data_IF_733099153874
#
_entry.id   IF_733099153874
#
_cell.length_a   1.000
_cell.length_b   1.000
_cell.length_c   1.000
_cell.angle_alpha   90.00
_cell.angle_beta   90.00
_cell.angle_gamma   90.00
#
_symmetry.space_group_name_H-M   'P 1'
#
loop_
_entity.id
_entity.type
_entity.pdbx_description
1 polymer ?
#
# COMPACT_ATOMS: atom_id res chain seq x y z
N UNK A 1 26.05 13.01 -40.43
CA UNK A 1 25.04 12.27 -40.20
C UNK A 1 24.88 12.86 -38.49
N UNK A 2 24.72 13.61 -38.23
CA UNK A 2 24.72 14.27 -36.53
C UNK A 2 24.06 15.30 -36.35
N UNK A 3 22.98 15.55 -36.82
CA UNK A 3 22.25 17.43 -36.52
C UNK A 3 20.28 17.26 -36.28
N UNK A 4 20.14 15.50 -36.13
CA UNK A 4 18.21 15.35 -36.11
C UNK A 4 17.88 14.63 -35.06
N UNK A 5 18.92 14.46 -33.52
CA UNK A 5 18.35 13.64 -32.61
C UNK A 5 18.51 14.86 -31.34
N UNK A 6 18.60 16.52 -31.58
CA UNK A 6 18.44 17.34 -30.37
C UNK A 6 17.28 18.25 -29.98
N UNK A 7 16.45 18.12 -31.46
CA UNK A 7 15.08 18.46 -31.18
C UNK A 7 13.77 18.11 -30.96
N UNK A 8 14.12 16.48 -30.95
CA UNK A 8 12.57 15.72 -30.78
C UNK A 8 12.93 15.73 -29.01
N UNK A 9 13.94 15.92 -28.32
CA UNK A 9 14.26 16.11 -26.50
C UNK A 9 13.40 17.00 -26.15
N UNK A 10 13.55 18.32 -26.72
CA UNK A 10 13.02 19.78 -26.43
C UNK A 10 11.44 20.06 -26.42
N UNK A 11 10.64 19.53 -27.45
CA UNK A 11 9.41 19.14 -27.91
C UNK A 11 8.50 18.51 -26.58
N UNK A 12 9.25 17.37 -25.93
CA UNK A 12 8.55 16.21 -24.91
C UNK A 12 8.64 17.22 -23.65
N UNK A 13 9.20 18.47 -23.30
CA UNK A 13 9.46 18.91 -21.88
C UNK A 13 8.55 19.98 -22.10
N UNK A 14 7.97 20.48 -23.14
CA UNK A 14 6.78 21.30 -22.79
C UNK A 14 6.01 21.10 -22.98
N UNK A 15 5.68 20.22 -23.05
CA UNK A 15 4.05 19.30 -22.55
C UNK A 15 3.80 19.10 -21.40
N UNK A 16 4.52 18.90 -20.35
CA UNK A 16 4.98 18.19 -19.14
C UNK A 16 4.41 19.69 -18.01
N UNK A 17 5.18 21.14 -18.56
CA UNK A 17 4.76 21.65 -17.62
C UNK A 17 3.34 22.41 -17.62
N UNK A 18 2.09 22.34 -18.70
CA UNK A 18 1.04 22.62 -18.22
C UNK A 18 0.19 22.16 -17.58
N UNK A 19 0.57 20.95 -16.06
CA UNK A 19 -0.52 20.30 -15.28
C UNK A 19 0.35 20.45 -13.71
N UNK A 20 1.81 20.77 -13.70
CA UNK A 20 2.53 20.61 -12.35
C UNK A 20 1.97 21.99 -11.48
N UNK A 21 1.05 22.34 -11.78
CA UNK A 21 0.64 23.89 -10.72
C UNK A 21 -0.84 23.37 -10.07
N UNK A 22 -0.93 21.91 -10.10
CA UNK A 22 -2.41 21.59 -9.39
C UNK A 22 -2.51 20.50 -8.69
N UNK A 23 -1.25 19.99 -8.59
CA UNK A 23 -1.11 18.69 -7.48
C UNK A 23 -0.61 18.92 -6.31
N UNK A 24 -1.31 18.00 -5.60
CA UNK A 24 -1.41 18.23 -4.03
C UNK A 24 0.31 17.71 -3.77
N UNK A 25 0.69 18.00 -3.02
CA UNK A 25 2.61 17.25 -2.85
C UNK A 25 2.10 16.71 -1.38
N UNK A 26 2.65 15.57 -1.95
CA UNK A 26 2.74 13.99 -0.47
C UNK A 26 3.75 14.35 0.48
N UNK A 27 3.11 14.51 1.54
CA UNK A 27 3.36 14.27 3.30
C UNK A 27 3.18 13.77 4.18
N UNK A 28 3.97 12.61 4.63
CA UNK A 28 3.78 11.34 5.15
C UNK A 28 3.26 11.73 6.62
N UNK A 29 2.00 11.60 6.49
CA UNK A 29 0.69 11.74 7.47
C UNK A 29 1.60 11.48 8.85
N UNK A 30 2.68 10.16 9.38
CA UNK A 30 2.90 9.53 10.26
C UNK A 30 4.64 9.88 10.39
N UNK A 31 4.94 11.20 9.92
CA UNK A 31 6.30 11.37 9.95
C UNK A 31 7.50 10.13 9.96
N UNK A 32 7.79 10.06 10.69
CA UNK A 32 9.28 8.61 10.27
C UNK A 32 8.96 7.46 10.53
N UNK A 33 7.87 7.29 10.63
CA UNK A 33 6.97 5.48 11.29
C UNK A 33 6.59 5.24 9.46
N UNK A 34 6.92 4.42 8.97
CA UNK A 34 6.25 3.82 7.96
C UNK A 34 4.41 3.62 8.36
N UNK A 35 3.82 4.14 7.04
CA UNK A 35 2.42 4.61 7.51
C UNK A 35 1.70 2.81 7.24
N UNK A 36 0.66 2.93 8.23
CA UNK A 36 0.06 1.74 8.26
C UNK A 36 -1.55 2.11 9.09
N UNK A 37 -2.33 1.59 7.64
CA UNK A 37 -3.77 2.27 8.25
C UNK A 37 -4.51 0.77 8.48
N UNK A 38 -5.22 1.11 9.11
CA UNK A 38 -6.58 -0.02 9.78
C UNK A 38 -7.87 0.72 9.14
N UNK A 39 -8.31 0.03 7.88
CA UNK A 39 -9.34 0.25 7.17
C UNK A 39 -10.66 -0.18 8.28
N UNK A 40 -11.52 0.57 8.73
CA UNK A 40 -12.80 -0.43 9.39
C UNK A 40 -12.38 -0.52 10.74
N UNK A 41 -11.71 0.44 11.13
CA UNK A 41 -11.17 0.59 12.27
C UNK A 41 -11.74 -0.09 13.67
N UNK A 42 -12.05 1.06 14.66
CA UNK A 42 -12.49 1.20 15.63
C UNK A 42 -13.80 1.27 15.39
N UNK A 43 -15.11 0.56 15.64
CA UNK A 43 -16.67 1.34 15.41
C UNK A 43 -16.85 2.45 16.18
N UNK A 44 -17.32 3.64 14.96
CA UNK A 44 -18.21 4.36 15.83
C UNK A 44 -19.20 4.01 16.77
N UNK A 45 -18.94 4.45 17.98
CA UNK A 45 -19.82 3.90 18.98
C UNK A 45 -19.25 4.28 20.46
N UNK A 46 -19.34 3.81 21.10
CA UNK A 46 -19.09 3.16 23.07
C UNK A 46 -17.66 2.77 23.17
N UNK A 47 -17.46 2.33 21.46
CA UNK A 47 -15.62 2.04 21.28
C UNK A 47 -14.64 2.89 20.70
N UNK A 48 -15.30 4.16 20.73
CA UNK A 48 -14.29 5.25 20.80
C UNK A 48 -13.83 5.52 21.96
N UNK A 49 -12.49 5.03 22.06
CA UNK A 49 -12.13 4.93 23.45
C UNK A 49 -10.84 4.76 23.64
N UNK A 50 -9.60 5.99 24.48
CA UNK A 50 -8.32 5.49 24.37
C UNK A 50 -7.76 4.36 24.39
N UNK A 51 -8.38 3.36 25.18
CA UNK A 51 -7.74 2.06 25.26
C UNK A 51 -7.64 1.11 24.14
N UNK A 52 -8.93 1.44 23.09
CA UNK A 52 -9.01 1.05 21.93
C UNK A 52 -8.03 1.33 20.78
N UNK A 53 -7.88 3.06 21.14
CA UNK A 53 -6.80 3.57 20.20
C UNK A 53 -5.15 2.71 20.81
N UNK A 54 -5.09 3.20 22.03
CA UNK A 54 -3.73 2.18 22.32
C UNK A 54 -3.58 0.74 21.98
N UNK A 55 -4.71 0.06 21.50
CA UNK A 55 -4.94 -1.59 21.22
C UNK A 55 -4.41 -1.73 19.61
N UNK A 56 -5.27 -0.17 18.82
CA UNK A 56 -4.50 -0.05 17.63
C UNK A 56 -3.26 -0.26 17.43
N UNK A 57 -2.62 0.62 18.30
CA UNK A 57 -1.40 1.04 18.20
C UNK A 57 -0.13 0.06 18.45
N UNK A 58 -0.85 -0.86 19.46
CA UNK A 58 -0.07 -2.73 19.87
C UNK A 58 -0.24 -3.15 18.70
N UNK A 59 -1.48 -3.42 18.39
CA UNK A 59 -0.90 -3.83 17.00
C UNK A 59 -0.53 -3.07 15.67
N UNK A 60 0.45 -2.19 16.21
CA UNK A 60 1.51 -1.69 14.87
C UNK A 60 0.56 -0.44 13.92
N UNK A 61 -0.36 -0.61 14.27
CA UNK A 61 -1.37 0.82 13.30
C UNK A 61 -0.42 2.17 14.02
N UNK A 62 -0.44 3.01 12.79
CA UNK A 62 -0.89 4.46 13.21
C UNK A 62 -1.51 5.24 12.40
N UNK A 63 -2.40 5.14 11.47
CA UNK A 63 -3.36 5.26 10.76
C UNK A 63 -4.88 4.72 11.11
N UNK A 64 -5.73 5.20 11.67
CA UNK A 64 -7.02 4.97 11.54
C UNK A 64 -8.16 5.39 10.52
N UNK A 65 -9.03 4.66 10.09
CA UNK A 65 -10.12 4.96 9.45
C UNK A 65 -11.25 4.11 9.91
N UNK A 66 -12.37 4.84 9.82
CA UNK A 66 -13.71 4.69 10.10
C UNK A 66 -15.04 5.37 9.58
N UNK A 67 -15.93 4.71 9.24
CA UNK A 67 -16.59 5.83 9.08
C UNK A 67 -17.58 5.91 10.08
N UNK A 68 -17.25 7.55 9.88
CA UNK A 68 -18.21 8.20 11.21
C UNK A 68 -19.59 8.47 10.84
N UNK A 69 -20.73 7.96 11.88
CA UNK A 69 -21.76 8.82 11.26
C UNK A 69 -22.58 9.80 11.21
N UNK A 70 -21.26 11.10 12.34
CA UNK A 70 -21.66 12.27 12.25
C UNK A 70 -20.34 12.98 12.57
N UNK A 71 -20.30 14.32 12.62
CA UNK A 71 -19.16 15.15 12.81
C UNK A 71 -18.94 14.94 14.91
N UNK A 72 -19.96 14.80 15.33
CA UNK A 72 -19.69 14.30 16.74
C UNK A 72 -19.45 13.01 17.29
N UNK A 73 -19.44 12.24 16.17
CA UNK A 73 -18.10 10.68 16.74
C UNK A 73 -16.92 11.02 16.06
N UNK A 74 -16.79 12.03 15.40
CA UNK A 74 -15.73 12.36 14.52
C UNK A 74 -14.55 13.06 15.88
N UNK A 75 -15.32 13.95 16.42
CA UNK A 75 -14.64 14.71 17.56
C UNK A 75 -13.97 13.66 18.29
N UNK A 76 -15.19 12.78 19.03
CA UNK A 76 -15.10 12.00 20.06
C UNK A 76 -13.84 11.13 19.55
N UNK A 77 -13.81 10.83 18.40
CA UNK A 77 -12.66 10.12 17.56
C UNK A 77 -10.88 10.56 17.92
N UNK A 78 -10.99 11.74 17.68
CA UNK A 78 -10.02 12.18 17.73
C UNK A 78 -9.50 12.92 19.09
N UNK A 79 -10.42 13.05 19.78
CA UNK A 79 -10.25 13.01 21.06
C UNK A 79 -9.76 11.88 22.05
N UNK A 80 -10.30 10.47 21.87
CA UNK A 80 -9.91 9.62 22.33
C UNK A 80 -8.36 9.24 21.95
N UNK A 81 -8.23 9.58 20.24
CA UNK A 81 -6.47 8.95 19.63
C UNK A 81 -6.03 9.47 20.58
N UNK A 82 -5.88 11.47 21.21
CA UNK A 82 -4.99 12.16 21.79
C UNK A 82 -3.96 11.29 22.61
N UNK A 83 -2.97 11.02 22.15
CA UNK A 83 -1.36 10.43 22.52
C UNK A 83 -1.55 9.12 22.90
N UNK A 84 -2.31 8.66 21.71
CA UNK A 84 -1.92 7.02 21.82
C UNK A 84 -0.86 6.77 20.38
N UNK A 85 -0.24 8.08 19.46
CA UNK A 85 0.20 7.81 18.77
C UNK A 85 -0.31 6.94 17.06
N UNK A 86 -2.36 6.78 17.20
CA UNK A 86 -2.93 7.12 16.34
C UNK A 86 -3.66 8.32 15.99
N UNK A 87 -3.26 8.42 14.41
CA UNK A 87 -3.88 9.95 13.41
C UNK A 87 -5.00 8.92 12.82
N UNK A 88 -5.94 10.26 12.62
CA UNK A 88 -7.33 9.71 11.91
C UNK A 88 -7.42 10.31 10.83
N UNK A 89 -8.07 9.47 9.60
CA UNK A 89 -8.74 9.73 8.41
C UNK A 89 -10.02 10.22 9.03
N UNK A 90 -10.36 11.76 8.76
CA UNK A 90 -11.46 12.07 8.76
C UNK A 90 -12.84 11.77 7.48
N UNK A 91 -14.13 11.61 8.20
CA UNK A 91 -14.68 10.64 6.66
C UNK A 91 -16.08 10.80 7.92
N UNK A 92 -17.16 11.96 7.60
CA UNK A 92 -18.23 11.56 7.62
C UNK A 92 -19.34 12.56 6.69
N UNK A 93 -20.50 12.27 6.71
CA UNK A 93 -21.40 12.79 5.75
C UNK A 93 -21.37 14.32 5.62
N UNK A 94 -21.44 15.05 6.74
CA UNK A 94 -21.29 16.55 6.69
C UNK A 94 -19.94 16.88 6.60
N UNK A 95 -19.12 15.87 6.15
CA UNK A 95 -17.98 16.62 5.24
C UNK A 95 -18.03 16.94 3.92
N UNK A 96 -19.26 16.32 3.35
CA UNK A 96 -19.51 16.42 2.18
C UNK A 96 -20.55 17.38 1.87
N UNK A 97 -21.56 17.49 3.07
CA UNK A 97 -22.56 18.50 2.74
C UNK A 97 -22.72 20.01 3.34
N UNK A 98 -21.62 19.78 4.61
CA UNK A 98 -21.10 21.26 5.26
C UNK A 98 -19.00 21.41 5.15
N UNK A 99 -18.89 20.86 4.08
CA UNK A 99 -17.51 20.99 3.92
C UNK A 99 -16.77 22.27 4.52
N UNK A 100 -17.12 23.01 4.45
CA UNK A 100 -16.34 24.82 4.91
C UNK A 100 -16.52 24.23 6.87
N UNK A 101 -17.46 24.50 7.14
CA UNK A 101 -17.67 24.18 8.67
C UNK A 101 -16.68 22.91 9.21
N UNK A 102 -17.08 21.84 8.66
CA UNK A 102 -16.27 20.88 8.82
C UNK A 102 -14.90 21.07 9.26
N UNK A 103 -14.23 21.14 7.97
CA UNK A 103 -12.93 21.59 7.61
C UNK A 103 -12.20 22.32 8.54
N UNK A 104 -13.00 23.85 8.49
CA UNK A 104 -12.70 24.82 9.42
C UNK A 104 -12.58 24.45 10.59
N UNK A 105 -13.39 23.56 11.63
CA UNK A 105 -13.77 23.03 12.80
C UNK A 105 -12.22 22.40 13.14
N UNK A 106 -12.35 21.05 12.60
CA UNK A 106 -11.28 19.63 12.22
C UNK A 106 -9.71 20.02 12.17
N UNK A 107 -9.53 21.23 11.52
CA UNK A 107 -8.26 21.12 10.69
C UNK A 107 -7.08 21.93 11.43
N UNK A 108 -7.02 21.63 12.62
CA UNK A 108 -6.23 22.00 13.80
C UNK A 108 -6.18 21.17 14.31
N UNK A 109 -6.84 20.12 14.74
CA UNK A 109 -7.03 18.51 15.44
C UNK A 109 -5.89 18.09 14.97
N UNK A 110 -4.65 17.75 15.99
CA UNK A 110 -3.41 17.30 16.42
C UNK A 110 -3.20 15.54 15.66
N UNK A 111 -4.40 15.28 15.73
CA UNK A 111 -4.56 13.60 15.41
C UNK A 111 -5.47 13.35 14.14
N UNK A 112 -5.59 14.78 13.27
CA UNK A 112 -6.17 14.37 12.21
C UNK A 112 -4.75 14.13 11.14
N UNK A 113 -4.73 13.25 9.79
CA UNK A 113 -3.62 13.24 9.04
C UNK A 113 -4.70 13.08 7.90
N UNK A 114 -5.82 13.43 7.46
CA UNK A 114 -6.28 13.45 6.31
C UNK A 114 -7.93 13.44 6.45
N UNK A 115 -8.18 13.50 5.15
CA UNK A 115 -9.93 13.78 4.48
C UNK A 115 -9.90 12.57 3.69
N UNK A 116 -11.40 11.75 3.96
CA UNK A 116 -12.09 11.18 3.25
C UNK A 116 -12.92 11.20 2.55
N UNK A 117 -12.70 11.28 1.05
CA UNK A 117 -13.45 11.90 -0.01
C UNK A 117 -14.61 10.28 -0.61
N UNK A 118 -14.08 9.46 -0.78
CA UNK A 118 -14.85 8.62 -1.69
C UNK A 118 -14.51 7.13 -1.64
N UNK A 119 -14.89 6.14 -1.43
CA UNK A 119 -14.62 4.61 -1.88
C UNK A 119 -14.86 4.48 -2.95
N UNK A 120 -14.56 3.69 -4.04
CA UNK A 120 -14.36 2.95 -5.56
C UNK A 120 -15.23 4.05 -6.31
N UNK A 121 -14.68 5.05 -6.33
CA UNK A 121 -15.48 6.17 -7.32
C UNK A 121 -15.13 5.46 -9.04
N UNK A 122 -15.90 5.60 -9.68
CA UNK A 122 -15.71 5.64 -11.39
C UNK A 122 -15.55 6.66 -11.66
N UNK A 123 -15.04 7.01 -13.12
CA UNK A 123 -14.57 8.09 -13.44
C UNK A 123 -16.04 9.05 -14.13
N UNK A 124 -17.08 8.82 -13.80
CA UNK A 124 -18.40 9.72 -13.59
C UNK A 124 -18.46 10.66 -12.66
N UNK A 125 -17.71 9.92 -11.34
CA UNK A 125 -17.86 11.06 -10.70
C UNK A 125 -16.68 11.95 -10.05
N UNK A 126 -15.55 11.64 -11.07
CA UNK A 126 -14.15 12.36 -10.75
C UNK A 126 -14.56 13.80 -10.85
N UNK A 127 -15.47 14.30 -11.67
CA UNK A 127 -15.54 16.29 -11.80
C UNK A 127 -16.01 16.62 -10.42
N UNK A 128 -16.88 15.84 -9.92
CA UNK A 128 -17.81 16.05 -8.75
C UNK A 128 -16.77 16.29 -7.76
N UNK A 129 -16.23 14.82 -7.39
CA UNK A 129 -15.30 14.28 -6.67
C UNK A 129 -14.05 15.62 -6.98
N UNK A 130 -13.58 16.29 -8.03
CA UNK A 130 -12.50 17.32 -8.28
C UNK A 130 -13.28 18.16 -7.15
N UNK A 131 -14.19 18.80 -7.66
CA UNK A 131 -15.06 20.00 -6.96
C UNK A 131 -14.70 20.09 -5.32
N UNK A 132 -15.42 18.43 -5.06
CA UNK A 132 -15.58 18.52 -3.30
C UNK A 132 -13.65 18.37 -2.64
N UNK A 133 -12.92 17.63 -3.52
CA UNK A 133 -11.65 17.85 -2.98
C UNK A 133 -11.00 19.21 -3.06
N UNK A 134 -11.24 20.12 -4.43
CA UNK A 134 -11.06 21.62 -3.85
C UNK A 134 -11.66 22.49 -3.12
N UNK A 135 -12.79 22.87 -2.71
CA UNK A 135 -13.29 22.92 -1.12
C UNK A 135 -12.58 22.61 -0.22
N UNK A 136 -12.31 21.24 0.07
CA UNK A 136 -11.71 20.84 1.16
C UNK A 136 -9.93 21.76 0.90
N UNK A 137 -9.51 21.29 0.30
CA UNK A 137 -8.11 21.72 -0.37
C UNK A 137 -7.91 23.54 0.06
N UNK A 138 -8.64 24.27 -0.25
CA UNK A 138 -9.17 25.54 0.07
C UNK A 138 -8.88 26.29 1.00
N UNK A 139 -9.40 24.96 2.12
CA UNK A 139 -9.49 25.40 3.77
C UNK A 139 -8.08 24.99 4.21
N UNK A 140 -8.11 23.38 4.08
CA UNK A 140 -6.95 22.76 4.19
C UNK A 140 -6.16 22.34 3.47
N UNK A 141 -4.69 23.05 3.14
CA UNK A 141 -3.61 22.43 2.34
C UNK A 141 -2.62 21.40 2.71
N UNK A 142 -3.35 21.42 3.93
CA UNK A 142 -1.73 20.89 5.02
C UNK A 142 -2.11 18.97 5.23
N UNK A 143 -3.39 18.39 5.47
CA UNK A 143 -3.69 17.28 5.53
C UNK A 143 -3.65 16.57 4.40
N UNK A 144 -3.63 15.57 4.34
CA UNK A 144 -3.56 14.31 3.15
C UNK A 144 -5.27 14.87 2.57
N UNK A 145 -5.96 14.63 1.27
CA UNK A 145 -6.80 14.25 1.04
C UNK A 145 -7.05 12.61 0.33
N UNK A 146 -7.44 12.07 0.50
CA UNK A 146 -7.55 10.78 0.40
C UNK A 146 -8.78 10.15 -0.25
N UNK A 147 -8.45 8.97 -0.93
CA UNK A 147 -9.46 8.21 -1.88
C UNK A 147 -9.42 7.18 -2.17
N UNK A 148 -10.27 6.28 -2.31
CA UNK A 148 -9.76 4.64 -2.53
C UNK A 148 -10.12 4.40 -4.02
N UNK A 149 -9.36 3.65 -4.89
CA UNK A 149 -9.83 3.43 -5.94
C UNK A 149 -9.92 1.82 -6.07
N UNK A 150 -11.09 1.57 -7.37
CA UNK A 150 -11.33 0.21 -8.02
C UNK A 150 -10.40 -0.35 -7.81
N UNK A 151 -10.24 -1.76 -8.31
CA UNK A 151 -9.30 -2.74 -8.96
C UNK A 151 -9.18 -3.02 -10.37
N UNK A 152 -8.05 -4.03 -10.78
CA UNK A 152 -7.89 -4.07 -11.73
C UNK A 152 -9.01 -5.09 -12.56
N UNK A 153 -10.00 -5.87 -11.23
CA UNK A 153 -10.46 -6.95 -12.10
C UNK A 153 -11.75 -6.31 -12.64
N UNK A 154 -12.25 -4.74 -12.26
CA UNK A 154 -13.63 -4.16 -12.46
C UNK A 154 -13.38 -3.88 -14.03
N UNK A 155 -14.44 -4.00 -15.03
CA UNK A 155 -13.98 -4.13 -16.22
C UNK A 155 -14.27 -2.75 -16.61
N UNK A 156 -13.13 -2.17 -17.67
CA UNK A 156 -12.97 -1.20 -18.00
C UNK A 156 -14.35 -0.17 -18.55
N UNK A 157 -15.14 -0.68 -19.30
CA UNK A 157 -16.48 -0.31 -19.17
C UNK A 157 -17.29 0.06 -18.08
N UNK A 158 -17.25 -0.33 -17.00
CA UNK A 158 -18.10 0.17 -15.74
C UNK A 158 -17.01 1.21 -14.97
N UNK A 159 -15.54 0.90 -15.36
CA UNK A 159 -14.60 2.05 -14.83
C UNK A 159 -15.06 3.36 -15.62
N UNK A 160 -15.15 3.24 -16.79
CA UNK A 160 -15.54 4.44 -17.71
C UNK A 160 -14.07 4.59 -18.72
N UNK A 161 -13.62 3.94 -18.85
CA UNK A 161 -12.10 4.24 -19.21
C UNK A 161 -12.26 2.94 -20.83
N UNK A 162 -10.74 2.34 -21.03
CA UNK A 162 -10.59 1.36 -22.26
C UNK A 162 -9.51 0.21 -21.51
N UNK A 163 -8.90 1.02 -20.77
CA UNK A 163 -8.26 0.23 -19.92
C UNK A 163 -7.99 0.68 -18.05
N UNK A 164 -7.58 -0.27 -17.22
CA UNK A 164 -7.16 -0.11 -16.11
C UNK A 164 -6.31 0.69 -15.85
N UNK A 165 -5.29 0.69 -16.09
CA UNK A 165 -4.52 2.39 -16.45
C UNK A 165 -4.66 3.48 -17.06
N UNK A 166 -5.56 3.78 -17.93
CA UNK A 166 -5.92 4.80 -18.15
C UNK A 166 -7.07 5.37 -17.11
N UNK A 167 -7.92 4.44 -16.13
CA UNK A 167 -8.79 4.54 -14.67
C UNK A 167 -7.83 4.99 -13.86
N UNK A 168 -6.51 4.62 -13.84
CA UNK A 168 -5.69 4.97 -12.97
C UNK A 168 -5.12 6.17 -12.82
N UNK A 169 -4.78 6.67 -14.15
CA UNK A 169 -3.63 7.79 -14.85
C UNK A 169 -4.59 8.74 -14.64
N UNK A 170 -5.90 8.72 -15.24
CA UNK A 170 -7.42 9.92 -15.25
C UNK A 170 -7.41 10.50 -13.80
N UNK A 171 -7.31 9.09 -12.48
CA UNK A 171 -7.39 9.91 -11.13
C UNK A 171 -6.51 10.44 -10.47
N UNK A 172 -5.38 10.24 -11.26
CA UNK A 172 -4.31 11.27 -11.21
C UNK A 172 -4.20 12.96 -11.74
N UNK A 173 -4.81 13.08 -12.76
CA UNK A 173 -4.81 14.16 -14.02
C UNK A 173 -5.98 14.90 -13.06
N UNK A 174 -7.17 14.09 -13.24
CA UNK A 174 -8.55 14.70 -12.89
C UNK A 174 -8.61 15.56 -11.13
N UNK A 175 -8.21 14.09 -10.70
CA UNK A 175 -8.69 14.57 -9.23
C UNK A 175 -7.44 15.86 -8.46
N UNK A 176 -6.02 14.98 -9.02
CA UNK A 176 -4.97 15.94 -8.38
C UNK A 176 -4.59 15.38 -6.81
N UNK A 177 -5.10 13.97 -6.60
CA UNK A 177 -4.99 14.11 -4.62
C UNK A 177 -2.95 13.38 -5.05
N UNK A 178 -2.40 13.74 -3.54
CA UNK A 178 -1.09 13.73 -3.14
C UNK A 178 -0.87 12.07 -3.59
N UNK A 179 -1.35 10.85 -3.68
CA UNK A 179 -1.30 9.73 -3.68
C UNK A 179 -1.89 9.10 -4.35
N UNK A 180 -2.17 8.25 -4.58
CA UNK A 180 -2.98 7.14 -5.19
C UNK A 180 -3.23 5.67 -4.17
N UNK A 181 -3.97 5.41 -4.14
CA UNK A 181 -4.73 4.07 -2.88
C UNK A 181 -5.78 3.30 -3.70
N UNK A 182 -5.48 2.31 -3.89
CA UNK A 182 -6.78 0.86 -4.45
C UNK A 182 -6.78 -0.17 -3.21
N UNK A 183 -7.88 -0.79 -3.31
CA UNK A 183 -7.83 -2.33 -3.21
C UNK A 183 -7.60 -3.26 -4.19
N UNK A 184 -7.24 -4.51 -3.40
CA UNK A 184 -7.39 -5.74 -4.41
C UNK A 184 -6.86 -6.58 -3.15
N UNK A 185 -7.61 -7.57 -3.35
CA UNK A 185 -7.72 -8.94 -2.09
C UNK A 185 -7.32 -10.04 -3.30
N UNK A 186 -6.14 -10.36 -3.75
CA UNK A 186 -6.10 -11.64 -4.27
C UNK A 186 -5.92 -13.04 -3.97
N UNK A 187 -6.46 -12.75 -2.60
CA UNK A 187 -5.93 -14.63 -2.29
C UNK A 187 -7.56 -15.04 -1.86
N UNK A 188 -7.90 -15.93 -2.67
CA UNK A 188 -9.20 -16.73 -2.48
C UNK A 188 -9.42 -18.04 -2.48
N UNK A 189 -10.24 -18.63 -1.97
CA UNK A 189 -10.78 -20.20 -2.32
C UNK A 189 -11.50 -20.58 -3.58
N UNK A 190 -10.67 -21.26 -4.16
CA UNK A 190 -11.52 -21.47 -5.74
C UNK A 190 -11.13 -22.83 -5.15
N UNK A 191 -12.62 -23.71 -5.95
CA UNK A 191 -12.47 -25.30 -6.22
C UNK A 191 -11.71 -25.96 -4.90
N UNK A 192 -11.94 -25.45 -3.84
CA UNK A 192 -11.64 -26.41 -2.51
C UNK A 192 -9.85 -25.68 -2.42
N UNK A 193 -9.58 -25.09 -3.31
CA UNK A 193 -7.79 -24.39 -3.00
C UNK A 193 -7.60 -23.39 -2.59
N UNK A 194 -7.15 -22.59 -1.62
CA UNK A 194 -6.80 -21.44 -1.97
C UNK A 194 -5.54 -20.78 -2.25
N UNK A 195 -5.93 -20.14 -3.52
CA UNK A 195 -4.76 -19.86 -4.45
C UNK A 195 -4.95 -18.02 -4.17
N UNK A 196 -3.51 -17.70 -5.17
CA UNK A 196 -3.36 -16.34 -4.97
C UNK A 196 -3.42 -16.06 -6.97
N UNK A 197 -4.40 -15.18 -6.61
CA UNK A 197 -4.58 -14.40 -8.30
C UNK A 197 -3.68 -13.52 -9.02
N UNK A 198 -3.35 -13.85 -9.95
CA UNK A 198 -2.29 -13.55 -10.64
C UNK A 198 -2.43 -11.75 -11.15
N UNK A 199 -3.50 -11.04 -10.88
CA UNK A 199 -4.05 -9.79 -10.94
C UNK A 199 -3.28 -9.07 -9.61
N UNK A 200 -2.63 -9.60 -8.33
CA UNK A 200 -1.87 -8.77 -7.26
C UNK A 200 -1.22 -8.37 -8.02
N UNK A 201 -0.25 -9.31 -8.95
CA UNK A 201 1.09 -8.15 -10.02
C UNK A 201 0.76 -7.24 -11.11
N UNK A 202 -0.71 -7.39 -11.70
CA UNK A 202 -1.01 -7.01 -13.01
C UNK A 202 -1.10 -5.41 -12.48
N UNK A 203 -1.88 -5.57 -11.01
CA UNK A 203 -2.68 -4.14 -10.52
C UNK A 203 -1.49 -3.56 -9.66
N UNK A 204 -0.56 -4.25 -9.05
CA UNK A 204 0.65 -3.71 -8.53
C UNK A 204 1.49 -3.00 -9.53
N UNK A 205 1.88 -3.23 -10.64
CA UNK A 205 2.57 -2.94 -12.12
C UNK A 205 1.85 -1.66 -12.82
N UNK A 206 0.50 -1.45 -12.66
CA UNK A 206 -0.02 -0.81 -13.01
C UNK A 206 0.14 1.05 -11.99
N UNK A 207 -0.01 0.38 -10.81
CA UNK A 207 0.18 1.64 -9.53
C UNK A 207 1.80 1.90 -9.81
N UNK A 208 2.40 1.24 -10.06
CA UNK A 208 3.77 1.37 -9.86
C UNK A 208 4.20 2.21 -10.96
N UNK A 209 3.73 1.51 -12.16
CA UNK A 209 3.95 2.69 -13.34
C UNK A 209 3.60 4.14 -13.70
N UNK A 210 2.35 4.22 -13.14
CA UNK A 210 1.32 5.08 -12.58
C UNK A 210 2.41 6.29 -11.72
N UNK A 211 2.14 5.76 -10.80
CA UNK A 211 2.91 6.00 -9.36
C UNK A 211 4.49 7.34 -9.99
N UNK A 212 5.16 6.18 -10.64
CA UNK A 212 6.83 7.03 -11.07
C UNK A 212 5.97 7.59 -11.97
N UNK A 213 5.52 7.40 -12.84
CA UNK A 213 5.18 8.83 -14.05
C UNK A 213 4.75 10.04 -13.39
N UNK A 214 3.83 9.92 -12.16
CA UNK A 214 3.12 11.15 -11.73
C UNK A 214 3.98 11.95 -10.60
N UNK A 215 5.53 11.04 -10.42
CA UNK A 215 6.09 10.92 -9.06
C UNK A 215 5.02 11.39 -7.45
N UNK A 216 4.20 10.25 -7.75
CA UNK A 216 2.82 10.23 -6.84
C UNK A 216 3.47 8.95 -5.88
N UNK A 217 3.64 8.90 -4.92
CA UNK A 217 2.97 7.12 -4.17
C UNK A 217 1.92 6.73 -4.49
N UNK A 218 2.30 5.49 -3.78
CA UNK A 218 0.52 4.70 -3.88
C UNK A 218 1.04 3.83 -2.95
N UNK A 219 -0.83 3.67 -2.28
CA UNK A 219 -1.03 3.06 -0.91
C UNK A 219 -1.24 1.51 -1.71
N UNK A 220 -1.91 0.49 -0.79
CA UNK A 220 -1.95 -1.10 -1.16
C UNK A 220 -2.41 -1.15 -0.07
N UNK A 221 -3.39 -2.09 0.06
CA UNK A 221 -4.47 -3.11 0.94
C UNK A 221 -3.82 -4.90 0.81
N UNK A 222 -4.06 -4.83 2.05
CA UNK A 222 -4.07 -6.38 2.84
C UNK A 222 -4.96 -7.22 3.19
N UNK A 223 -5.48 -7.85 3.18
CA UNK A 223 -6.93 -8.86 3.30
C UNK A 223 -6.41 -9.09 5.39
N UNK A 224 -7.25 -8.88 6.09
CA UNK A 224 -7.01 -9.10 7.16
C UNK A 224 -8.42 -9.88 7.91
N UNK A 225 -9.25 -10.14 6.58
CA UNK A 225 -10.97 -10.33 7.53
C UNK A 225 -11.34 -11.38 6.57
N UNK A 226 -11.96 -12.56 6.88
CA UNK A 226 -12.01 -13.41 5.95
C UNK A 226 -13.78 -12.80 5.61
N UNK A 227 -14.14 -13.39 4.50
CA UNK A 227 -15.69 -13.21 4.01
C UNK A 227 -15.91 -13.58 2.86
N UNK A 228 -17.40 -14.07 2.47
CA UNK A 228 -17.16 -14.92 0.81
C UNK A 228 -16.08 -15.63 0.35
N UNK A 229 -15.82 -15.56 -0.79
CA UNK A 229 -14.13 -16.73 -1.14
C UNK A 229 -13.19 -16.24 -0.25
N UNK A 230 -13.00 -15.40 0.49
CA UNK A 230 -11.92 -15.01 1.06
C UNK A 230 -11.25 -15.65 2.58
N UNK A 231 -10.42 -16.67 2.70
CA UNK A 231 -10.44 -17.41 3.57
C UNK A 231 -10.11 -16.57 4.77
N UNK A 232 -10.24 -17.28 5.73
CA UNK A 232 -9.16 -16.57 7.18
C UNK A 232 -7.75 -16.35 7.07
N UNK A 233 -7.22 -14.98 7.36
CA UNK A 233 -6.27 -14.95 6.69
C UNK A 233 -4.95 -15.99 7.55
N UNK A 234 -3.71 -16.02 6.94
CA UNK A 234 -2.63 -16.88 7.56
C UNK A 234 -1.56 -15.88 7.37
N UNK A 235 0.05 -16.68 7.99
CA UNK A 235 1.26 -15.39 8.06
C UNK A 235 1.70 -15.29 6.59
N UNK A 236 1.24 -16.52 5.81
CA UNK A 236 1.88 -16.37 4.48
C UNK A 236 0.99 -15.19 3.70
N UNK A 237 -0.60 -15.52 3.62
CA UNK A 237 -0.68 -14.81 3.17
C UNK A 237 -1.20 -13.23 3.52
N UNK A 238 -0.82 -13.10 4.50
CA UNK A 238 -0.80 -11.35 5.11
C UNK A 238 0.93 -10.80 4.69
N UNK A 239 1.68 -11.81 4.86
CA UNK A 239 3.22 -11.52 4.09
C UNK A 239 3.25 -11.62 2.35
N UNK A 240 2.87 -12.21 1.68
CA UNK A 240 2.73 -12.32 0.37
C UNK A 240 2.29 -10.57 -0.33
N UNK A 241 1.06 -10.67 0.56
CA UNK A 241 0.35 -9.29 -0.07
C UNK A 241 1.40 -7.87 0.63
N UNK A 242 1.56 -7.87 1.75
CA UNK A 242 2.11 -6.68 2.17
C UNK A 242 3.80 -6.60 1.77
N UNK A 243 4.23 -7.66 1.12
CA UNK A 243 5.99 -7.67 1.10
C UNK A 243 6.07 -7.84 -0.77
N UNK A 244 5.07 -7.78 -1.33
CA UNK A 244 4.73 -7.59 -2.71
C UNK A 244 4.14 -6.48 -3.39
N UNK A 245 3.80 -5.51 -2.48
CA UNK A 245 3.64 -4.50 -2.51
C UNK A 245 4.58 -3.36 -2.14
N UNK A 246 4.78 -3.63 -1.08
CA UNK A 246 6.44 -2.94 -0.76
C UNK A 246 7.69 -2.84 -1.37
N UNK A 247 8.08 -4.51 -2.42
CA UNK A 247 8.81 -4.69 -3.58
C UNK A 247 8.31 -3.72 -4.65
N UNK A 248 6.86 -3.57 -5.01
CA UNK A 248 6.91 -2.60 -5.51
C UNK A 248 6.99 -1.14 -5.24
N UNK A 249 7.11 -0.84 -4.15
CA UNK A 249 7.28 0.65 -3.56
C UNK A 249 6.36 1.42 -3.34
N UNK A 250 5.12 0.90 -2.73
CA UNK A 250 3.76 0.84 -1.87
C UNK A 250 4.77 2.09 -0.87
N UNK A 251 4.10 2.78 -0.29
CA UNK A 251 4.30 3.78 0.82
C UNK A 251 3.23 3.82 1.58
N UNK A 252 2.26 2.82 2.14
CA UNK A 252 1.63 2.62 3.00
C UNK A 252 1.01 1.48 2.80
N UNK A 253 0.69 0.41 3.80
CA UNK A 253 0.18 -0.64 3.94
C UNK A 253 -1.15 -0.52 4.58
N UNK A 254 -2.03 -0.56 4.10
CA UNK A 254 -3.57 -0.42 4.14
C UNK A 254 -4.32 -1.83 4.67
N UNK A 255 -4.71 -2.31 5.91
CA UNK A 255 -5.62 -3.64 6.24
C UNK A 255 -6.94 -3.26 5.94
N UNK A 256 -7.57 -3.76 5.28
CA UNK A 256 -9.29 -4.28 5.24
C UNK A 256 -9.13 -5.73 6.07
N UNK A 257 -9.67 -5.91 7.30
CA UNK A 257 -10.07 -4.79 8.02
C UNK A 257 -8.98 -4.92 9.37
N UNK A 258 -9.65 -3.82 10.21
CA UNK A 258 -9.07 -4.57 11.86
C UNK A 258 -10.31 -5.00 12.63
N UNK A 259 -11.26 -4.42 12.66
CA UNK A 259 -12.50 -4.92 13.53
C UNK A 259 -13.33 -5.38 12.27
N UNK A 260 -14.22 -6.51 12.75
CA UNK A 260 -14.83 -7.45 11.91
C UNK A 260 -16.48 -6.31 11.67
N UNK A 261 -16.44 -6.17 10.36
CA UNK A 261 -17.96 -5.46 10.46
C UNK A 261 -18.91 -5.95 10.64
N UNK A 262 -20.22 -5.48 10.49
CA UNK A 262 -21.29 -6.25 10.36
C UNK A 262 -21.27 -6.86 9.23
N UNK A 263 -22.63 -8.37 9.26
CA UNK A 263 -22.70 -9.09 8.48
C UNK A 263 -23.66 -9.14 8.16
N UNK A 264 -23.93 -7.93 6.94
CA UNK A 264 -25.58 -7.61 6.88
C UNK A 264 -25.92 -8.33 5.66
N UNK A 265 -24.07 -8.00 4.75
CA UNK A 265 -24.12 -8.48 3.32
C UNK A 265 -23.41 -9.74 2.87
N UNK A 266 -22.33 -9.25 3.62
CA UNK A 266 -21.22 -10.64 3.55
C UNK A 266 -21.01 -11.36 5.05
N UNK A 267 -20.86 -12.64 4.92
CA UNK A 267 -20.99 -12.82 6.52
C UNK A 267 -19.29 -12.77 6.43
N UNK A 268 -18.95 -11.80 6.94
CA UNK A 268 -17.65 -10.97 7.28
C UNK A 268 -17.55 -11.89 9.20
N UNK A 269 -16.09 -12.18 9.08
CA UNK A 269 -15.75 -12.69 10.50
C UNK A 269 -13.80 -13.21 10.20
N UNK A 270 -13.52 -13.42 11.89
CA UNK A 270 -11.86 -13.57 12.02
C UNK A 270 -11.07 -11.95 11.30
N UNK A 271 -11.39 -11.31 11.93
CA UNK A 271 -10.78 -9.67 11.61
C UNK A 271 -9.92 -9.74 13.02
N UNK A 272 -9.43 -9.00 12.99
CA UNK A 272 -7.88 -9.00 14.48
C UNK A 272 -9.08 -8.82 15.55
N UNK A 273 -10.24 -7.81 15.43
CA UNK A 273 -10.96 -7.59 16.49
C UNK A 273 -12.55 -8.23 16.46
N UNK A 274 -12.87 -9.37 16.92
CA UNK A 274 -14.63 -9.52 16.22
C UNK A 274 -15.68 -8.61 16.50
N UNK A 275 -16.48 -9.24 15.90
CA UNK A 275 -18.07 -8.11 16.42
C UNK A 275 -18.02 -8.11 18.25
N UNK A 276 -17.61 -8.40 18.60
CA UNK A 276 -17.78 -8.10 20.23
C UNK A 276 -16.53 -7.50 21.28
N UNK A 277 -15.62 -7.26 19.96
CA UNK A 277 -14.64 -6.47 20.49
C UNK A 277 -13.52 -7.48 21.11
N UNK A 278 -13.24 -9.03 20.74
CA UNK A 278 -12.30 -9.72 21.63
C UNK A 278 -11.31 -9.79 20.49
N UNK A 279 -9.92 -9.94 20.88
CA UNK A 279 -8.81 -10.27 20.02
C UNK A 279 -9.22 -12.01 19.66
N UNK A 280 -9.04 -11.82 17.69
CA UNK A 280 -8.83 -13.32 16.99
C UNK A 280 -7.78 -13.24 16.92
N UNK A 281 -7.38 -14.49 16.68
CA UNK A 281 -5.80 -15.13 16.23
C UNK A 281 -4.97 -14.31 15.27
N UNK A 282 -6.48 -13.73 14.42
CA UNK A 282 -5.42 -12.84 13.41
C UNK A 282 -4.81 -11.37 13.61
N UNK A 283 -5.32 -11.43 14.90
CA UNK A 283 -4.64 -10.21 15.51
C UNK A 283 -3.20 -10.40 15.51
N UNK A 284 -2.62 -10.84 16.44
CA UNK A 284 -1.53 -10.78 16.43
C UNK A 284 -0.26 -11.31 15.13
N UNK A 285 -1.22 -11.80 14.66
CA UNK A 285 -0.72 -12.48 12.78
C UNK A 285 -0.38 -10.66 12.30
N UNK A 286 -1.30 -10.17 12.43
CA UNK A 286 -1.27 -8.31 11.87
C UNK A 286 -0.19 -7.64 12.97
N UNK A 287 0.06 -7.85 13.98
CA UNK A 287 0.47 -7.45 14.73
C UNK A 287 2.20 -7.69 14.51
N UNK A 288 2.10 -8.66 14.50
CA UNK A 288 3.79 -9.25 14.01
C UNK A 288 4.40 -8.48 12.48
N UNK A 289 3.37 -8.62 11.43
CA UNK A 289 3.69 -8.47 10.51
C UNK A 289 3.90 -6.21 10.71
N UNK A 290 3.22 -5.90 11.01
CA UNK A 290 3.08 -4.67 11.03
C UNK A 290 4.11 -4.21 11.74
N UNK A 291 4.80 -4.73 12.76
CA UNK A 291 5.93 -4.33 13.66
C UNK A 291 7.68 -4.74 12.93
N UNK A 292 7.31 -5.70 11.92
CA UNK A 292 8.42 -5.88 11.11
C UNK A 292 8.43 -4.69 9.66
N UNK A 293 7.50 -4.61 9.28
CA UNK A 293 7.21 -3.32 8.22
C UNK A 293 7.81 -1.92 8.85
N UNK A 294 7.27 -2.04 10.40
CA UNK A 294 7.67 -0.70 11.21
C UNK A 294 9.42 -0.41 11.68
N UNK A 295 9.54 -1.94 11.43
CA UNK A 295 10.99 -2.09 11.85
C UNK A 295 12.15 -1.88 10.56
N UNK A 296 11.13 -1.92 9.33
CA UNK A 296 11.99 -1.81 8.03
C UNK A 296 11.61 -0.36 7.54
N UNK A 297 10.72 0.82 8.40
CA UNK A 297 10.80 2.18 7.53
C UNK A 297 11.78 2.27 6.92
N UNK A 298 13.07 2.09 7.61
CA UNK A 298 13.87 2.83 7.05
C UNK A 298 14.49 2.58 5.78
N UNK A 299 14.13 1.28 5.45
CA UNK A 299 14.62 0.60 4.11
C UNK A 299 13.24 1.39 3.25
N UNK A 300 12.17 1.09 3.60
CA UNK A 300 11.17 1.26 2.37
C UNK A 300 10.38 2.61 2.37
N UNK A 301 10.74 3.49 3.77
CA UNK A 301 9.59 4.73 3.39
C UNK A 301 10.84 5.54 2.69
N UNK A 302 10.20 6.40 1.23
CA UNK A 302 10.46 7.02 0.39
C UNK A 302 11.49 6.07 -0.49
N UNK A 303 11.59 5.11 -0.51
CA UNK A 303 12.06 4.14 -1.83
C UNK A 303 11.76 4.04 -2.82
N UNK A 304 12.13 3.97 -3.70
CA UNK A 304 11.86 3.90 -5.33
C UNK A 304 12.24 2.86 -5.79
N UNK A 305 11.67 1.61 -5.56
CA UNK A 305 11.14 0.45 -6.68
C UNK A 305 11.63 0.62 -8.58
N UNK A 306 13.21 0.63 -8.48
CA UNK A 306 13.83 1.42 -10.00
C UNK A 306 13.38 0.08 -10.78
N UNK A 307 13.31 -1.61 -10.64
CA UNK A 307 13.37 -2.25 -11.36
C UNK A 307 12.73 -3.22 -10.39
N UNK A 308 11.40 -3.81 -11.18
CA UNK A 308 10.79 -4.84 -10.57
C UNK A 308 10.47 -6.34 -11.64
N UNK A 309 10.43 -7.37 -11.50
CA UNK A 309 10.28 -8.51 -12.42
C UNK A 309 10.19 -9.72 -11.88
N UNK A 310 9.86 -10.80 -12.42
CA UNK A 310 9.19 -11.83 -12.03
C UNK A 310 10.66 -13.22 -12.82
N UNK A 311 10.21 -14.31 -12.25
CA UNK A 311 11.01 -15.16 -12.66
C UNK A 311 10.24 -16.66 -12.14
N UNK A 312 10.79 -17.59 -12.94
CA UNK A 312 9.88 -18.81 -13.27
C UNK A 312 9.20 -19.12 -14.63
N UNK A 313 8.99 -20.65 -14.85
CA UNK A 313 8.73 -20.66 -15.52
C UNK A 313 7.16 -20.53 -16.68
N UNK A 314 6.98 -19.52 -15.64
CA UNK A 314 5.04 -19.15 -15.88
C UNK A 314 5.36 -17.73 -15.85
N UNK A 315 4.96 -17.22 -17.26
CA UNK A 315 4.98 -15.86 -17.26
C UNK A 315 3.74 -15.40 -16.39
N UNK A 316 3.67 -13.75 -16.05
CA UNK A 316 2.60 -13.47 -14.64
C UNK A 316 1.80 -12.73 -16.49
N UNK A 317 1.30 -12.73 -16.61
CA UNK A 317 0.48 -11.40 -17.73
C UNK A 317 0.28 -10.11 -16.85
N UNK A 318 0.78 -8.82 -18.14
CA UNK A 318 0.83 -7.74 -17.05
C UNK A 318 2.35 -7.52 -16.37
N UNK A 319 3.18 -7.93 -16.07
CA UNK A 319 4.15 -7.94 -14.95
C UNK A 319 5.54 -7.93 -16.48
N UNK A 320 6.55 -7.88 -15.71
CA UNK A 320 7.65 -7.47 -16.55
C UNK A 320 9.01 -9.15 -16.03
N UNK A 321 9.59 -9.61 -16.99
CA UNK A 321 10.27 -10.74 -16.16
C UNK A 321 11.43 -10.28 -16.02
N UNK A 322 12.15 -10.68 -14.93
CA UNK A 322 13.16 -10.22 -14.17
C UNK A 322 14.45 -10.36 -14.97
N UNK A 323 15.13 -9.16 -15.36
CA UNK A 323 16.81 -9.05 -16.02
C UNK A 323 17.94 -8.69 -15.10
N UNK A 324 19.19 -9.53 -14.99
CA UNK A 324 19.78 -9.22 -13.97
C UNK A 324 20.36 -7.71 -14.60
N UNK A 325 20.88 -6.79 -13.46
CA UNK A 325 21.70 -5.37 -13.24
C UNK A 325 22.51 -6.28 -12.78
N UNK A 326 23.91 -5.16 -13.45
CA UNK A 326 25.12 -4.73 -13.20
C UNK A 326 25.14 -4.17 -12.26
N UNK A 327 24.57 -4.95 -10.32
CA UNK A 327 24.26 -4.99 -9.17
C UNK A 327 25.70 -6.32 -8.21
N UNK A 328 25.67 -5.83 -7.31
CA UNK A 328 26.36 -6.81 -6.30
C UNK A 328 25.58 -8.00 -6.13
N UNK A 329 24.38 -8.05 -6.13
CA UNK A 329 23.50 -9.02 -5.99
C UNK A 329 22.48 -9.45 -7.42
N UNK A 330 23.20 -10.65 -7.88
CA UNK A 330 22.17 -11.28 -8.87
C UNK A 330 21.63 -12.42 -8.28
N UNK A 331 20.65 -12.98 -9.22
CA UNK A 331 19.97 -13.98 -9.08
C UNK A 331 20.23 -15.12 -9.99
N UNK A 332 20.99 -15.97 -9.78
CA UNK A 332 21.53 -16.77 -10.24
C UNK A 332 20.07 -18.45 -11.16
N UNK A 333 19.26 -18.63 -9.84
CA UNK A 333 18.17 -19.02 -10.11
C UNK A 333 17.55 -19.47 -9.52
N UNK A 334 15.90 -19.57 -9.99
CA UNK A 334 14.82 -19.58 -8.31
C UNK A 334 13.92 -20.62 -8.83
N UNK A 335 14.12 -21.54 -9.85
CA UNK A 335 13.47 -23.00 -9.80
C UNK A 335 12.33 -22.42 -10.83
N UNK A 336 11.38 -23.53 -10.83
CA UNK A 336 9.83 -23.72 -11.58
C UNK A 336 9.43 -22.49 -11.57
N UNK A 337 9.12 -22.33 -10.07
CA UNK A 337 7.89 -21.47 -9.53
C UNK A 337 8.39 -19.54 -9.03
N UNK A 338 9.65 -19.68 -9.69
CA UNK A 338 10.13 -18.48 -9.66
C UNK A 338 9.97 -17.38 -8.35
N UNK A 339 10.50 -16.33 -8.19
CA UNK A 339 10.18 -15.19 -7.55
C UNK A 339 9.76 -13.88 -7.74
N UNK A 340 9.40 -13.12 -7.25
CA UNK A 340 9.41 -11.78 -7.40
C UNK A 340 10.87 -11.05 -6.93
N UNK A 341 11.15 -10.53 -8.14
CA UNK A 341 12.37 -9.56 -7.35
C UNK A 341 12.50 -8.15 -7.63
N UNK A 342 13.13 -6.95 -6.98
CA UNK A 342 12.92 -5.40 -6.67
C UNK A 342 13.94 -5.33 -6.48
N UNK A 343 14.50 -4.36 -7.16
CA UNK A 343 15.51 -3.76 -6.95
C UNK A 343 15.33 -1.97 -6.37
N UNK A 344 16.04 -1.84 -5.28
CA UNK A 344 15.11 -0.44 -4.71
C UNK A 344 16.59 0.74 -4.18
N UNK A 345 16.05 2.13 -4.51
CA UNK A 345 17.25 2.80 -4.40
C UNK A 345 16.31 3.54 -3.19
N UNK A 346 16.71 4.08 -1.99
CA UNK A 346 16.15 4.75 -0.70
C UNK A 346 17.63 5.93 -0.53
N UNK A 347 18.31 7.05 -1.09
CA UNK A 347 19.39 7.95 -0.66
C UNK A 347 20.00 7.24 -0.58
N UNK A 348 21.50 6.96 -0.34
CA UNK A 348 22.32 6.66 -0.72
C UNK A 348 22.45 4.86 -0.80
N UNK A 349 21.73 4.56 -0.17
CA UNK A 349 20.94 3.20 0.35
C UNK A 349 20.76 2.35 -1.05
N UNK A 350 20.90 1.24 -1.59
CA UNK A 350 20.69 0.24 -2.84
C UNK A 350 20.21 -0.87 -1.35
N UNK A 351 18.91 -0.96 -2.56
CA UNK A 351 18.60 -3.16 -2.10
C UNK A 351 18.38 -3.91 -3.07
N UNK A 352 18.18 -5.13 -2.73
CA UNK A 352 17.89 -6.36 -3.31
C UNK A 352 16.68 -7.18 -2.84
N UNK A 353 15.07 -7.11 -3.48
CA UNK A 353 14.63 -7.73 -2.46
C UNK A 353 14.08 -8.78 -3.56
N UNK A 354 13.96 -10.04 -2.53
CA UNK A 354 13.69 -11.20 -3.33
C UNK A 354 12.05 -11.49 -2.19
N UNK A 355 10.76 -11.65 -3.03
CA UNK A 355 9.92 -12.45 -2.38
C UNK A 355 9.64 -13.56 -2.97
N UNK A 356 9.23 -14.64 -2.52
CA UNK A 356 8.41 -15.96 -2.35
C UNK A 356 7.01 -15.52 -2.53
N UNK A 357 6.68 -15.62 -3.64
CA UNK A 357 5.27 -15.67 -4.22
C UNK A 357 4.44 -17.33 -4.18
N UNK A 358 4.77 -17.77 -3.43
CA UNK A 358 3.73 -19.25 -3.00
C UNK A 358 3.68 -18.74 -1.78
N UNK A 359 2.30 -19.28 -1.40
CA UNK A 359 1.50 -19.29 0.03
C UNK A 359 1.42 -20.48 0.69
N UNK A 360 2.08 -21.99 -0.13
CA UNK A 360 2.01 -23.10 0.45
C UNK A 360 3.60 -23.92 0.35
N UNK A 361 4.42 -23.45 -0.59
CA UNK A 361 5.52 -24.02 -0.70
C UNK A 361 6.84 -22.86 -0.38
N UNK A 362 7.91 -23.09 0.25
CA UNK A 362 9.35 -22.65 0.26
C UNK A 362 9.87 -23.04 -1.06
N UNK A 363 10.47 -21.80 -1.20
CA UNK A 363 11.39 -21.51 -2.23
C UNK A 363 13.01 -21.22 -2.28
N UNK A 364 13.05 -22.46 -3.18
CA UNK A 364 14.83 -22.48 -2.78
C UNK A 364 15.58 -21.02 -4.04
N UNK A 365 16.40 -20.43 -3.89
CA UNK A 365 17.02 -19.44 -5.06
C UNK A 365 18.29 -19.17 -4.42
N UNK A 366 19.31 -19.16 -5.83
CA UNK A 366 20.44 -19.41 -5.85
C UNK A 366 20.63 -17.92 -6.42
N UNK A 367 21.85 -17.16 -5.37
CA UNK A 367 22.29 -15.77 -5.86
C UNK A 367 24.09 -16.04 -5.81
N UNK A 368 24.23 -15.09 -6.14
CA UNK A 368 25.70 -14.67 -6.48
C UNK A 368 25.73 -13.17 -6.14
N UNK A 369 27.16 -13.20 -5.03
CA UNK A 369 27.54 -11.97 -4.01
C UNK A 369 28.64 -11.07 -4.67
N UNK A 370 29.06 -10.31 -4.88
CA UNK A 370 30.39 -9.65 -5.55
C UNK A 370 30.11 -8.32 -4.83
N UNK A 371 30.52 -8.38 -3.88
CA UNK A 371 30.63 -6.87 -3.22
C UNK A 371 30.79 -6.61 -1.39
N UNK A 372 30.45 -6.04 -1.07
CA UNK A 372 30.30 -5.63 0.68
C UNK A 372 28.70 -5.38 0.75
N UNK A 373 28.20 -6.46 0.56
CA UNK A 373 26.63 -6.74 0.66
C UNK A 373 26.36 -7.39 2.05
N UNK A 374 24.81 -6.73 2.73
CA UNK A 374 24.73 -7.27 4.00
C UNK A 374 22.86 -7.55 4.35
N UNK A 375 22.53 -8.52 4.74
CA UNK A 375 21.85 -9.32 4.36
C UNK A 375 21.06 -7.67 5.87
N UNK A 376 19.71 -7.48 5.61
CA UNK A 376 18.97 -7.22 6.55
C UNK A 376 17.37 -7.90 6.86
N UNK A 377 18.23 -8.18 8.39
CA UNK A 377 16.77 -9.06 9.46
C UNK A 377 15.25 -8.54 9.33
N UNK A 378 14.39 -9.15 9.74
CA UNK A 378 13.11 -9.07 10.02
C UNK A 378 12.88 -7.75 11.21
N UNK A 379 13.87 -7.43 12.19
CA UNK A 379 14.13 -6.69 13.37
C UNK A 379 14.82 -4.88 12.72
N UNK A 380 15.12 -5.03 11.09
CA UNK A 380 15.39 -4.02 10.42
C UNK A 380 16.89 -3.59 10.60
N UNK A 381 17.76 -4.20 11.19
CA UNK A 381 19.03 -4.63 11.58
C UNK A 381 19.59 -5.24 10.86
N UNK A 382 21.03 -4.21 10.12
CA UNK A 382 22.08 -4.60 9.04
C UNK A 382 22.49 -6.40 10.07
N UNK A 383 22.78 -7.31 9.44
CA UNK A 383 23.48 -8.47 9.60
C UNK A 383 24.83 -8.23 9.08
N UNK A 384 25.42 -9.52 9.56
CA UNK A 384 26.90 -9.57 8.89
C UNK A 384 27.31 -9.46 7.46
N UNK A 385 28.09 -9.06 7.08
CA UNK A 385 28.46 -8.97 5.41
C UNK A 385 28.14 -10.84 4.93
N UNK A 386 27.77 -10.69 3.75
CA UNK A 386 27.52 -12.06 3.33
C UNK A 386 28.91 -12.06 2.54
N UNK A 387 29.18 -13.44 2.73
CA UNK A 387 30.14 -14.25 2.05
C UNK A 387 30.22 -13.69 0.11
N UNK A 388 31.33 -13.81 -0.31
CA UNK A 388 31.12 -13.47 -1.70
C UNK A 388 30.76 -14.65 -2.67
N UNK A 389 30.71 -14.95 -3.52
CA UNK A 389 30.37 -15.88 -4.16
C UNK A 389 28.79 -16.30 -4.12
N UNK A 390 28.72 -18.06 -4.65
CA UNK A 390 27.45 -18.32 -5.28
C UNK A 390 26.74 -18.72 -3.87
N UNK A 391 25.47 -18.73 -3.46
CA UNK A 391 24.94 -19.11 -1.98
C UNK A 391 23.25 -19.54 -2.71
N UNK A 392 22.60 -20.79 -1.84
CA UNK A 392 21.76 -21.22 -1.90
C UNK A 392 20.94 -20.56 -0.62
N UNK A 393 19.80 -19.97 -0.69
CA UNK A 393 18.98 -19.63 0.29
C UNK A 393 17.14 -20.13 0.01
N UNK A 394 16.92 -20.82 1.04
CA UNK A 394 15.78 -21.43 1.24
C UNK A 394 14.26 -20.04 1.55
N UNK A 395 13.57 -19.38 1.03
CA UNK A 395 12.32 -18.94 1.67
C UNK A 395 11.23 -18.99 1.66
N UNK A 396 10.29 -19.13 3.29
CA UNK A 396 9.69 -19.56 3.46
C UNK A 396 8.18 -19.36 3.08
N UNK A 397 7.01 -19.99 2.75
CA UNK A 397 5.92 -19.31 1.81
C UNK A 397 5.57 -17.73 2.20
N UNK A 398 5.58 -17.28 0.97
CA UNK A 398 5.23 -15.80 1.28
C UNK A 398 6.14 -15.06 2.25
N UNK A 399 7.49 -15.12 2.26
CA UNK A 399 8.65 -14.63 2.91
C UNK A 399 9.40 -13.72 1.95
N UNK A 400 10.41 -13.10 2.78
CA UNK A 400 11.28 -12.14 1.22
C UNK A 400 12.86 -12.47 2.14
N UNK A 401 13.56 -11.99 1.24
CA UNK A 401 15.20 -12.01 1.03
C UNK A 401 15.35 -10.25 1.28
N UNK A 402 16.46 -10.34 1.79
CA UNK A 402 16.81 -8.26 1.51
C UNK A 402 18.06 -8.17 1.88
N UNK A 403 18.77 -7.33 0.86
CA UNK A 403 19.98 -7.10 1.02
C UNK A 403 20.23 -5.58 1.19
N UNK A 404 21.03 -5.17 1.63
CA UNK A 404 21.26 -4.00 1.67
C UNK A 404 22.90 -3.51 1.26
N UNK A 405 23.27 -2.40 0.43
CA UNK A 405 24.74 -1.65 -0.20
C UNK A 405 24.53 -0.23 -0.36
N UNK A 406 25.60 -0.13 -0.40
CA UNK A 406 26.18 1.68 -0.53
C UNK A 406 26.44 2.12 -1.79
#
# INVERSE_FOLDING_TARGET
MMKKITIVLLLLVAAIAGNADNKMKYKNPTGKEFPILAWYSILPDSNLTRERYMELRNAGFNISFSHFENADQLAKGLSASKGTGVRLMAGCPELEERTAEIVEHFKNEKMLCGWFLRDEPTTVSFADLRKFRDRVYKIDDKHLIYLNLLPIFVSPAELGTKTYEEYVQRSVDELGLSQLSYDLYPIVQEQGKVVVRPQLYSNLEVARRVSMRSMQPFWAFVLSTAHGSYPIPTAAHLRIEAFSALAYGAQCIQHFTYWTPPTDTWNFHSAPIDEHGKRTPVYELVRNLNREIQSLAWVFLGAKAVAVGHTGNKHIEGTTEWENLSVPVRLCGSGERGVLVSYMVNGKSRFMMFVNHDIHHSQTIEIEISGKVRPVGSNGKLQRPCRQGRQSVTLAPGDYLLYHWK
#
